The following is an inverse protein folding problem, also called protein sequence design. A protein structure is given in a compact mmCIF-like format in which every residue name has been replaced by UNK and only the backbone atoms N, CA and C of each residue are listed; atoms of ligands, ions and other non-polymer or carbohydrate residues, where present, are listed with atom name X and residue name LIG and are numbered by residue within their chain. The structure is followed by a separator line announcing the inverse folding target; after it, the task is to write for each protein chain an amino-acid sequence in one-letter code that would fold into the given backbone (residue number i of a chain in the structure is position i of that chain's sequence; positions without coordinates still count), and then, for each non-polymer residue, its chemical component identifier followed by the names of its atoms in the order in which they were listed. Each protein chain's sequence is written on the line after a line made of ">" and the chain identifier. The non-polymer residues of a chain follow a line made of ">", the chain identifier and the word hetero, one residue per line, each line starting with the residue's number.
data_IF_888040382665
#
_entry.id   IF_888040382665
#
_cell.length_a   1.000
_cell.length_b   1.000
_cell.length_c   1.000
_cell.angle_alpha   90.00
_cell.angle_beta   90.00
_cell.angle_gamma   90.00
#
_symmetry.space_group_name_H-M   'P 1'
#
loop_
_entity.id
_entity.type
_entity.pdbx_description
1 polymer ?
#
# COMPACT_ATOMS: atom_id res chain seq x y z
N UNK A 1 -8.34 17.09 18.80
CA UNK A 1 -8.87 15.69 18.47
C UNK A 1 -8.57 16.17 16.77
N UNK A 2 -7.99 15.23 16.06
CA UNK A 2 -8.24 15.19 14.45
C UNK A 2 -8.84 14.21 14.11
N UNK A 3 -10.13 14.75 12.74
CA UNK A 3 -11.40 14.51 12.84
C UNK A 3 -10.84 13.28 11.32
N UNK A 4 -11.77 12.49 10.77
CA UNK A 4 -11.64 12.11 9.72
C UNK A 4 -11.19 12.88 8.44
N UNK A 5 -12.05 14.14 8.35
CA UNK A 5 -12.21 15.11 7.60
C UNK A 5 -11.08 16.10 7.00
N UNK A 6 -9.97 16.14 8.99
CA UNK A 6 -8.91 16.84 8.80
C UNK A 6 -8.30 15.98 8.89
N UNK A 7 -8.08 14.48 8.52
CA UNK A 7 -7.11 13.65 8.27
C UNK A 7 -6.69 13.48 6.33
N UNK A 8 -8.29 13.77 6.48
CA UNK A 8 -8.43 13.78 4.57
C UNK A 8 -7.70 15.37 4.29
N UNK A 9 -7.84 16.58 4.43
CA UNK A 9 -7.71 17.54 4.18
C UNK A 9 -6.10 17.79 4.50
N UNK A 10 -5.73 17.47 5.58
CA UNK A 10 -3.89 17.71 6.09
C UNK A 10 -3.01 16.41 5.30
N UNK A 11 -3.68 15.55 5.50
CA UNK A 11 -2.64 14.34 4.92
C UNK A 11 -2.92 13.25 3.72
N UNK A 12 -4.04 13.51 3.08
CA UNK A 12 -4.69 13.07 2.21
C UNK A 12 -5.04 11.42 2.29
N UNK A 13 -5.13 11.26 3.20
CA UNK A 13 -5.78 10.18 3.67
C UNK A 13 -7.71 9.82 3.56
N UNK A 14 -7.88 9.65 2.32
CA UNK A 14 -9.10 9.38 2.26
C UNK A 14 -9.91 8.50 3.24
N UNK A 15 -11.11 9.46 3.64
CA UNK A 15 -12.14 8.84 4.76
C UNK A 15 -11.38 8.69 5.83
N UNK A 16 -10.10 9.40 5.92
CA UNK A 16 -9.71 8.96 7.34
C UNK A 16 -9.21 7.34 7.40
N UNK A 17 -8.93 6.89 6.11
CA UNK A 17 -8.58 5.02 6.62
C UNK A 17 -7.17 5.30 6.21
N UNK A 18 -6.08 4.65 7.60
CA UNK A 18 -5.00 4.77 7.48
C UNK A 18 -4.66 3.77 6.33
N UNK A 19 -4.74 2.95 6.31
CA UNK A 19 -4.81 1.67 5.51
C UNK A 19 -5.21 2.07 3.95
N UNK A 20 -5.73 2.79 3.57
CA UNK A 20 -5.87 2.98 2.05
C UNK A 20 -6.68 2.35 1.34
N UNK A 21 -7.05 1.56 1.90
CA UNK A 21 -8.44 0.82 1.44
C UNK A 21 -8.61 -0.63 2.80
N UNK A 22 -9.63 -1.12 2.75
CA UNK A 22 -9.84 -1.69 3.99
C UNK A 22 -9.09 -3.07 4.12
N UNK A 23 -9.12 -3.70 5.30
CA UNK A 23 -8.59 -5.02 5.58
C UNK A 23 -9.37 -6.27 5.47
N UNK A 24 -10.10 -6.36 4.80
CA UNK A 24 -10.91 -7.46 4.77
C UNK A 24 -10.10 -8.50 3.25
N UNK A 25 -11.04 -9.79 3.81
CA UNK A 25 -10.78 -11.28 2.84
C UNK A 25 -10.66 -10.53 1.16
N UNK A 26 -11.70 -9.42 0.85
CA UNK A 26 -11.56 -9.27 -0.27
C UNK A 26 -10.88 -8.49 -0.70
N UNK A 27 -10.06 -7.41 -0.08
CA UNK A 27 -8.96 -6.66 -0.30
C UNK A 27 -7.61 -6.83 -0.05
N UNK A 28 -7.48 -8.24 0.81
CA UNK A 28 -6.29 -8.69 1.04
C UNK A 28 -5.20 -9.41 0.05
N UNK A 29 -4.95 -9.56 0.33
CA UNK A 29 -3.41 -10.64 -0.76
C UNK A 29 -2.99 -10.24 -1.78
N UNK A 30 -3.54 -11.11 -2.85
CA UNK A 30 -3.25 -10.78 -4.59
C UNK A 30 -4.85 -9.89 -4.76
N UNK A 31 -5.39 -9.41 -4.14
CA UNK A 31 -6.31 -8.27 -4.63
C UNK A 31 -5.97 -7.01 -4.10
N UNK A 32 -4.93 -6.74 -3.13
CA UNK A 32 -4.11 -5.42 -2.78
C UNK A 32 -3.04 -5.31 -3.09
N UNK A 33 -3.06 -4.38 -3.89
CA UNK A 33 -3.96 -2.70 -4.34
C UNK A 33 -5.23 -3.21 -5.65
N UNK A 34 -4.91 -4.02 -6.25
CA UNK A 34 -5.26 -4.25 -7.41
C UNK A 34 -4.88 -5.51 -8.15
N UNK A 35 -5.96 -6.38 -8.61
CA UNK A 35 -5.28 -7.77 -9.04
C UNK A 35 -4.45 -7.51 -10.25
N UNK A 36 -3.20 -8.33 -10.45
CA UNK A 36 -2.70 -8.07 -10.96
C UNK A 36 -1.34 -7.16 -11.35
N UNK A 37 -1.75 -6.38 -10.08
CA UNK A 37 -0.34 -5.33 -9.56
C UNK A 37 -0.36 -5.43 -8.28
N UNK A 38 -0.46 -6.54 -7.55
CA UNK A 38 -0.57 -6.98 -6.01
C UNK A 38 0.69 -7.41 -5.27
N UNK A 39 1.69 -7.75 -6.15
CA UNK A 39 3.15 -7.86 -5.86
C UNK A 39 4.08 -6.55 -5.87
N UNK A 40 3.75 -5.71 -5.56
CA UNK A 40 4.42 -4.13 -5.45
C UNK A 40 4.71 -3.46 -6.75
N UNK A 41 4.68 -3.85 -7.79
CA UNK A 41 5.14 -3.89 -9.28
C UNK A 41 4.06 -3.19 -9.55
N UNK A 42 3.84 -2.05 -10.47
CA UNK A 42 2.89 -1.03 -11.23
C UNK A 42 3.37 -1.66 -13.13
N UNK A 43 2.44 -1.17 -13.41
CA UNK A 43 2.53 -1.50 -14.94
C UNK A 43 3.56 -0.15 -15.48
N UNK A 44 3.73 0.15 -14.91
CA UNK A 44 4.35 1.72 -14.95
C UNK A 44 6.22 1.18 -15.04
N UNK A 45 6.87 1.45 -15.84
CA UNK A 45 8.51 1.10 -15.73
C UNK A 45 8.75 2.03 -14.72
N UNK A 46 9.68 1.41 -13.67
CA UNK A 46 10.52 1.58 -12.66
C UNK A 46 9.90 1.68 -11.32
N UNK A 47 8.40 2.16 -11.53
CA UNK A 47 7.18 3.09 -10.32
C UNK A 47 6.83 1.06 -9.53
N UNK A 48 7.24 1.48 -8.42
CA UNK A 48 6.84 0.36 -7.09
C UNK A 48 5.91 1.26 -6.12
N UNK A 49 5.26 0.24 -5.76
CA UNK A 49 4.01 0.25 -4.57
C UNK A 49 4.75 -0.19 -3.14
N UNK A 50 5.07 0.42 -2.62
CA UNK A 50 5.77 -0.05 -1.25
C UNK A 50 4.56 0.99 0.02
N UNK A 51 3.33 1.50 0.12
CA UNK A 51 2.55 2.00 1.23
C UNK A 51 1.87 1.47 1.80
N UNK A 52 1.06 2.03 2.54
CA UNK A 52 -0.54 1.35 2.99
C UNK A 52 -1.41 0.39 2.37
N UNK A 53 -1.49 1.29 1.46
CA UNK A 53 -2.57 0.33 -0.02
C UNK A 53 -1.89 -0.92 0.09
N UNK A 54 -0.98 -1.54 0.13
CA UNK A 54 -0.52 -2.41 -0.41
C UNK A 54 -0.08 -3.75 0.78
N UNK A 55 -0.10 -4.97 0.24
CA UNK A 55 -0.72 -5.74 1.03
C UNK A 55 1.01 -6.22 2.24
N UNK A 56 1.28 -6.43 3.65
CA UNK A 56 -0.44 -6.78 4.37
C UNK A 56 -1.24 -5.85 4.85
N UNK A 57 -0.81 -4.51 4.59
CA UNK A 57 -1.16 -3.21 5.52
C UNK A 57 -0.36 -2.27 5.81
N UNK A 58 -0.42 -1.31 6.13
CA UNK A 58 0.63 -0.24 6.91
C UNK A 58 0.88 -0.57 8.21
N UNK A 59 1.27 0.65 8.70
CA UNK A 59 1.23 1.22 10.06
C UNK A 59 2.75 0.95 10.03
N UNK A 60 3.31 0.69 11.94
CA UNK A 60 4.54 0.80 12.12
C UNK A 60 5.70 -0.02 11.59
N UNK A 61 5.04 -1.24 11.29
CA UNK A 61 5.53 -2.42 10.82
C UNK A 61 6.63 -2.38 9.57
N UNK A 62 5.93 -1.39 8.71
CA UNK A 62 6.51 -1.84 7.71
C UNK A 62 6.87 -2.67 6.59
N UNK A 63 6.50 -3.42 6.79
CA UNK A 63 6.33 -4.73 6.11
C UNK A 63 6.21 -4.23 4.41
N UNK A 64 4.95 -3.50 4.10
CA UNK A 64 4.88 -3.18 2.63
C UNK A 64 6.13 -2.36 1.96
N UNK A 65 7.19 -1.62 2.59
CA UNK A 65 8.61 -1.06 2.05
C UNK A 65 9.70 -2.24 2.28
N UNK A 66 9.62 -3.22 3.16
CA UNK A 66 10.74 -4.15 3.03
C UNK A 66 10.00 -5.19 1.77
N UNK A 67 8.98 -5.69 1.83
CA UNK A 67 8.56 -6.07 0.40
C UNK A 67 8.68 -5.83 -0.68
N UNK A 68 8.22 -4.87 -1.38
CA UNK A 68 8.22 -4.16 -1.86
C UNK A 68 10.55 -3.51 -2.47
N UNK A 69 10.55 -3.30 -1.22
CA UNK A 69 12.87 -3.86 -1.88
C UNK A 69 13.12 -4.74 -2.32
N UNK A 70 12.77 -5.80 -1.29
CA UNK A 70 13.50 -7.03 -1.54
C UNK A 70 12.25 -7.59 -3.00
N UNK A 71 11.47 -7.04 -4.06
CA UNK A 71 11.36 -7.27 -4.88
C UNK A 71 12.06 -6.55 -6.14
N UNK A 72 12.42 -5.18 -5.83
CA UNK A 72 13.08 -4.68 -6.69
C UNK A 72 14.98 -5.33 -6.96
N UNK A 73 15.23 -5.63 -5.24
CA UNK A 73 16.56 -6.26 -5.47
C UNK A 73 16.49 -7.40 -6.47
N UNK A 74 15.39 -8.26 -5.99
CA UNK A 74 15.02 -9.56 -6.88
C UNK A 74 15.44 -9.35 -8.79
N UNK A 75 15.55 -7.83 -8.74
CA UNK A 75 15.20 -7.76 -10.51
C UNK A 75 17.01 -6.75 -10.61
N UNK A 76 17.87 -6.55 -9.71
CA UNK A 76 18.77 -5.98 -10.30
C UNK A 76 19.68 -7.34 -11.18
N UNK A 77 20.22 -7.07 -12.16
CA UNK A 77 20.77 -8.40 -12.77
C UNK A 77 21.99 -8.45 -12.29
#
# INVERSE_FOLDING_TARGET
>A
VLTPLDLEREFGLTEGNIFQGELTLEQLFFARPVPGWAQYRTPIRHLWMCGSATHPGGGIMGAPGRNAALRILKRSP
#
